data_IF_467398186650
#
_entry.id   IF_467398186650
#
_cell.length_a   1.000
_cell.length_b   1.000
_cell.length_c   1.000
_cell.angle_alpha   90.00
_cell.angle_beta   90.00
_cell.angle_gamma   90.00
#
_symmetry.space_group_name_H-M   'P 1'
#
loop_
_entity.id
_entity.type
_entity.pdbx_description
1 polymer ?
#
# COMPACT_ATOMS: atom_id res chain seq x y z
N UNK A 1 14.47 -4.77 18.05
CA UNK A 1 14.48 -3.04 17.95
C UNK A 1 13.93 -3.19 15.94
N UNK A 2 12.80 -2.52 16.16
CA UNK A 2 12.25 -2.67 14.82
C UNK A 2 12.24 -1.64 13.79
N UNK A 3 13.44 -0.24 14.38
CA UNK A 3 13.69 1.01 14.07
C UNK A 3 14.50 0.23 13.06
N UNK A 4 15.40 -0.36 13.22
CA UNK A 4 16.48 -0.58 12.63
C UNK A 4 16.09 -1.91 11.06
N UNK A 5 14.32 -2.51 10.93
CA UNK A 5 14.20 -2.97 10.14
C UNK A 5 13.69 -2.38 9.20
N UNK A 6 13.10 -1.34 9.32
CA UNK A 6 12.76 -0.52 7.78
C UNK A 6 13.84 -0.06 6.57
N UNK A 7 13.98 -1.19 6.11
CA UNK A 7 15.11 -1.42 4.69
C UNK A 7 14.46 -1.12 3.44
N UNK A 8 13.15 -0.92 3.39
CA UNK A 8 12.86 -0.99 2.32
C UNK A 8 12.22 1.23 1.96
N UNK A 9 11.82 1.14 0.86
CA UNK A 9 11.30 2.48 0.41
C UNK A 9 9.99 1.91 -0.42
N UNK A 10 9.27 3.14 0.23
CA UNK A 10 7.49 3.12 -0.60
C UNK A 10 7.01 4.09 -0.83
N UNK A 11 6.74 4.22 -2.47
CA UNK A 11 6.17 5.45 -3.26
C UNK A 11 4.88 5.43 -2.59
N UNK A 12 4.40 6.65 -2.08
CA UNK A 12 2.69 6.76 -1.38
C UNK A 12 2.31 7.77 -2.30
N UNK A 13 1.30 7.63 -3.08
CA UNK A 13 0.43 8.20 -3.51
C UNK A 13 -1.21 8.25 -2.99
N UNK A 14 -1.46 9.60 -3.03
CA UNK A 14 -3.04 9.82 -2.64
C UNK A 14 -4.17 10.43 -3.58
N UNK A 15 -5.36 9.66 -3.63
CA UNK A 15 -6.49 9.82 -4.53
C UNK A 15 -6.90 11.48 -4.28
N UNK A 16 -6.73 12.76 -4.88
CA UNK A 16 -7.15 13.70 -4.92
C UNK A 16 -8.78 13.76 -5.63
N UNK A 17 -9.07 12.98 -6.37
CA UNK A 17 -10.30 13.04 -6.99
C UNK A 17 -11.46 13.51 -6.26
N UNK A 18 -11.75 14.14 -6.07
CA UNK A 18 -13.63 14.51 -5.25
C UNK A 18 -14.13 14.80 -6.12
N UNK A 19 -15.87 14.15 -6.03
CA UNK A 19 -16.85 14.77 -6.48
C UNK A 19 -17.64 13.99 -7.39
N UNK A 20 -18.61 14.91 -8.29
CA UNK A 20 -19.03 14.02 -9.17
C UNK A 20 -18.67 14.75 -10.28
N UNK A 21 -19.05 13.97 -11.50
CA UNK A 21 -18.79 14.70 -13.01
C UNK A 21 -20.44 14.95 -13.53
N UNK A 22 -20.69 15.61 -14.68
CA UNK A 22 -21.73 15.92 -15.22
C UNK A 22 -23.21 15.36 -14.77
N UNK A 23 -22.75 14.01 -14.90
CA UNK A 23 -23.91 12.61 -14.92
C UNK A 23 -24.12 12.24 -13.63
N UNK A 24 -23.29 12.96 -12.40
CA UNK A 24 -23.44 12.16 -11.35
C UNK A 24 -22.71 11.03 -10.70
N UNK A 25 -21.85 10.65 -12.24
CA UNK A 25 -20.97 9.55 -11.40
C UNK A 25 -19.91 10.19 -10.51
N UNK A 26 -19.00 9.18 -10.08
CA UNK A 26 -18.03 9.44 -9.18
C UNK A 26 -16.99 10.03 -10.30
N UNK A 27 -16.42 10.90 -10.28
CA UNK A 27 -14.98 10.98 -10.89
C UNK A 27 -13.77 10.67 -10.85
N UNK A 28 -13.03 10.14 -12.28
CA UNK A 28 -11.88 8.70 -12.11
C UNK A 28 -11.26 9.27 -10.88
N UNK A 29 -10.73 8.60 -10.51
CA UNK A 29 -9.35 8.69 -9.08
C UNK A 29 -7.66 9.64 -9.94
N UNK A 30 -7.69 10.34 -9.30
CA UNK A 30 -6.79 11.21 -8.99
C UNK A 30 -5.45 10.98 -8.78
N UNK A 31 -4.09 10.08 -8.85
CA UNK A 31 -3.43 9.61 -7.35
C UNK A 31 -2.78 10.99 -7.99
N UNK A 32 -1.87 11.40 -6.84
CA UNK A 32 -0.78 12.36 -6.72
C UNK A 32 0.34 11.50 -5.83
N UNK A 33 1.75 11.74 -6.68
CA UNK A 33 3.09 11.14 -5.47
C UNK A 33 3.02 11.96 -4.31
N UNK A 34 2.66 11.62 -2.91
CA UNK A 34 3.14 12.13 -1.90
C UNK A 34 4.25 12.13 -1.55
N UNK A 35 5.01 11.11 -1.23
CA UNK A 35 6.69 10.69 -0.37
C UNK A 35 7.06 9.60 -0.48
N UNK A 36 8.20 9.71 -0.78
CA UNK A 36 9.00 8.13 -0.41
C UNK A 36 9.50 7.90 0.51
N UNK A 37 8.63 7.05 1.49
CA UNK A 37 9.04 6.94 2.51
C UNK A 37 10.04 5.61 3.21
N UNK A 38 10.30 5.21 4.28
CA UNK A 38 11.03 4.47 4.57
C UNK A 38 9.96 3.28 5.47
N UNK A 39 9.90 2.33 4.78
CA UNK A 39 9.07 0.97 5.02
C UNK A 39 9.58 -0.14 5.49
N UNK A 40 9.05 -1.14 5.86
CA UNK A 40 9.47 -2.83 5.91
C UNK A 40 8.05 -3.14 5.83
N UNK A 41 8.01 -3.74 4.31
CA UNK A 41 6.70 -4.69 4.03
C UNK A 41 7.39 -6.16 3.52
N UNK A 42 6.29 -6.78 3.87
CA UNK A 42 6.27 -8.81 3.81
C UNK A 42 4.87 -9.10 3.91
N UNK A 43 4.86 -10.65 3.12
CA UNK A 43 3.41 -11.23 3.23
C UNK A 43 3.68 -12.38 4.01
N UNK A 44 2.52 -12.83 4.58
CA UNK A 44 1.86 -13.36 5.70
C UNK A 44 1.47 -14.13 5.16
N UNK A 45 0.89 -14.37 4.14
CA UNK A 45 0.58 -15.74 3.38
C UNK A 45 0.24 -15.24 1.92
N UNK A 46 0.60 -16.41 1.42
CA UNK A 46 -0.30 -16.56 0.02
C UNK A 46 -0.62 -17.91 -0.25
N UNK A 47 -1.93 -17.58 -0.66
CA UNK A 47 -3.03 -18.47 -1.31
C UNK A 47 -4.08 -18.68 -2.45
N UNK A 48 -4.02 -19.83 -2.94
CA UNK A 48 -4.59 -20.03 -3.97
C UNK A 48 -6.12 -20.03 -3.84
N UNK A 49 -7.31 -19.26 -4.36
CA UNK A 49 -8.25 -19.41 -4.36
C UNK A 49 -8.98 -20.38 -5.58
N UNK A 50 -9.36 -20.82 -5.87
CA UNK A 50 -10.32 -21.73 -7.32
C UNK A 50 -11.95 -21.25 -7.11
N UNK A 51 -12.27 -20.27 -7.79
CA UNK A 51 -13.58 -20.11 -8.05
C UNK A 51 -14.38 -20.46 -9.26
N UNK A 52 -14.72 -21.38 -9.18
CA UNK A 52 -14.68 -22.16 -10.75
C UNK A 52 -13.95 -21.97 -11.92
N UNK A 53 -13.61 -21.43 -12.83
CA UNK A 53 -13.30 -21.53 -13.98
C UNK A 53 -12.15 -20.47 -13.25
N UNK A 54 -12.26 -19.93 -12.62
CA UNK A 54 -11.02 -18.45 -12.07
C UNK A 54 -10.54 -18.53 -11.02
N UNK A 55 -8.65 -18.58 -10.87
CA UNK A 55 -8.09 -18.91 -10.15
C UNK A 55 -7.26 -17.49 -9.93
N UNK A 56 -7.62 -17.27 -8.42
CA UNK A 56 -7.56 -16.28 -7.61
C UNK A 56 -5.97 -16.57 -6.59
N UNK A 57 -5.16 -15.57 -7.09
CA UNK A 57 -3.90 -15.55 -5.66
C UNK A 57 -4.22 -14.40 -4.77
N UNK A 58 -4.23 -14.62 -3.49
CA UNK A 58 -4.53 -14.09 -2.89
C UNK A 58 -3.25 -13.68 -1.65
N UNK A 59 -3.00 -12.53 -1.62
CA UNK A 59 -1.67 -12.42 -1.31
C UNK A 59 -1.80 -11.08 -0.15
N UNK A 60 -1.86 -12.12 1.54
CA UNK A 60 -1.97 -10.70 2.35
C UNK A 60 -0.81 -10.09 2.86
N UNK A 61 -0.47 -9.30 2.32
CA UNK A 61 0.34 -7.87 3.06
C UNK A 61 0.55 -6.83 3.80
N UNK A 62 1.58 -6.90 4.05
CA UNK A 62 1.44 -5.95 5.08
C UNK A 62 2.74 -5.01 5.63
N UNK A 63 2.39 -3.84 5.85
CA UNK A 63 3.28 -2.47 5.58
C UNK A 63 3.85 -2.06 7.12
N UNK A 64 5.13 -1.72 7.48
CA UNK A 64 5.18 -1.13 8.45
C UNK A 64 6.16 0.34 8.07
N UNK A 65 5.54 1.52 8.70
CA UNK A 65 6.37 3.20 8.24
C UNK A 65 6.76 3.68 9.66
N UNK A 66 7.60 4.47 9.22
CA UNK A 66 8.13 5.09 10.76
C UNK A 66 6.80 6.20 11.42
N UNK A 67 6.99 6.34 12.69
CA UNK A 67 6.11 6.96 13.60
C UNK A 67 5.04 7.84 12.70
N UNK A 68 6.14 9.11 11.99
CA UNK A 68 5.65 10.11 11.35
C UNK A 68 5.28 9.93 10.23
N UNK A 69 5.50 8.94 9.52
CA UNK A 69 4.74 9.18 8.23
C UNK A 69 3.34 9.53 7.94
N UNK A 70 2.98 10.07 6.87
CA UNK A 70 2.05 10.35 6.19
C UNK A 70 1.28 9.22 5.11
N UNK A 71 0.44 8.49 5.64
CA UNK A 71 -0.31 7.62 5.49
C UNK A 71 -1.24 7.18 5.94
N UNK A 72 -2.63 6.91 4.75
CA UNK A 72 -3.60 7.02 5.46
C UNK A 72 -4.72 5.93 4.93
N UNK A 73 -5.66 5.51 5.49
CA UNK A 73 -6.47 4.21 4.55
C UNK A 73 -6.41 4.92 2.92
N UNK A 74 -6.78 4.09 2.05
CA UNK A 74 -7.18 4.49 0.78
C UNK A 74 -5.74 4.97 0.07
N UNK A 75 -5.14 5.19 0.43
CA UNK A 75 -3.48 5.97 -0.13
C UNK A 75 -3.29 4.26 -0.75
N UNK A 76 -2.14 4.84 -2.10
CA UNK A 76 -2.00 3.46 -2.40
C UNK A 76 -0.09 4.33 -2.69
N UNK A 77 0.33 2.72 -2.81
CA UNK A 77 1.98 2.27 -2.72
C UNK A 77 1.94 1.69 -4.19
N UNK A 78 2.42 2.77 -5.46
CA UNK A 78 2.66 2.52 -6.53
C UNK A 78 4.26 2.03 -6.55
N UNK A 79 5.27 1.77 -5.68
CA UNK A 79 6.22 0.34 -5.53
C UNK A 79 7.03 0.13 -4.40
N UNK A 80 7.30 -0.76 -4.23
CA UNK A 80 8.54 -1.11 -2.87
C UNK A 80 9.63 -1.61 -3.69
N UNK A 81 10.75 -0.81 -2.72
CA UNK A 81 12.02 -0.69 -3.38
C UNK A 81 12.97 -0.71 -2.42
N UNK A 82 14.00 -1.67 -2.14
CA UNK A 82 15.16 -1.73 -1.84
C UNK A 82 15.84 -0.31 -1.63
N UNK A 83 16.75 0.38 -0.83
CA UNK A 83 17.53 1.38 -0.25
C UNK A 83 18.42 1.53 -1.79
N UNK A 84 18.54 0.54 -2.75
CA UNK A 84 19.36 0.67 -4.26
C UNK A 84 18.60 0.67 -5.44
N UNK A 85 17.08 1.10 -5.06
CA UNK A 85 15.71 1.09 -6.48
C UNK A 85 15.61 -0.18 -6.90
N UNK A 86 16.09 -1.04 -6.45
CA UNK A 86 15.80 -2.38 -6.42
C UNK A 86 13.97 -3.09 -6.09
N UNK A 87 12.92 -3.31 -7.26
CA UNK A 87 12.01 -3.44 -7.02
C UNK A 87 12.30 -4.57 -6.05
N UNK A 88 11.09 -4.65 -4.94
CA UNK A 88 10.80 -6.08 -3.98
C UNK A 88 9.72 -6.71 -4.39
N UNK A 89 8.08 -6.24 -4.40
CA UNK A 89 7.36 -6.18 -4.49
C UNK A 89 6.54 -5.27 -5.42
N UNK A 90 6.60 -5.94 -6.70
CA UNK A 90 6.34 -5.52 -8.19
C UNK A 90 4.82 -5.13 -7.58
N UNK A 91 4.04 -4.22 -8.59
CA UNK A 91 2.83 -3.87 -8.36
C UNK A 91 2.44 -2.92 -7.31
N UNK A 92 1.30 -2.30 -7.60
CA UNK A 92 0.38 -1.28 -6.89
C UNK A 92 -0.53 -1.70 -5.69
N UNK A 93 0.14 -1.34 -4.64
CA UNK A 93 -0.91 -1.86 -3.22
C UNK A 93 -2.10 -0.56 -2.56
N UNK A 94 -3.36 -0.80 -2.39
CA UNK A 94 -3.96 0.16 -1.66
C UNK A 94 -3.42 -0.39 0.38
N UNK A 95 -3.69 0.55 0.63
CA UNK A 95 -3.77 0.98 2.18
C UNK A 95 -5.26 0.24 2.36
N UNK A 96 -5.21 -0.93 2.99
CA UNK A 96 -6.53 -1.25 3.48
C UNK A 96 -7.02 -1.33 5.04
N UNK A 97 -7.97 -0.55 5.37
CA UNK A 97 -8.21 -0.14 6.63
C UNK A 97 -7.65 0.76 7.41
N UNK A 98 -8.11 0.70 8.65
CA UNK A 98 -7.11 1.86 9.56
C UNK A 98 -5.54 2.09 9.76
N UNK A 99 -4.93 2.85 9.32
CA UNK A 99 -3.20 2.55 9.92
C UNK A 99 -3.32 2.55 11.34
N UNK A 100 -2.74 1.50 12.02
CA UNK A 100 -2.64 1.29 13.14
C UNK A 100 -1.24 1.68 13.84
N UNK A 101 -1.37 2.37 15.18
CA UNK A 101 -0.08 2.57 15.51
C UNK A 101 0.53 1.16 16.49
N UNK A 102 2.08 0.79 16.11
CA UNK A 102 2.39 -0.25 16.66
C UNK A 102 3.86 0.18 17.65
N UNK A 103 3.82 -0.11 18.60
CA UNK A 103 4.81 0.83 19.50
C UNK A 103 5.34 2.06 18.83
N UNK A 104 6.77 2.29 17.86
CA UNK A 104 7.26 3.21 17.35
C UNK A 104 7.05 3.24 15.80
N UNK A 105 5.93 2.85 15.66
CA UNK A 105 5.93 2.50 14.09
C UNK A 105 4.53 2.33 13.69
N UNK A 106 3.86 2.65 12.11
CA UNK A 106 2.62 2.76 11.74
C UNK A 106 2.34 1.06 10.99
N UNK A 107 1.45 0.68 11.80
CA UNK A 107 1.49 -0.67 10.52
C UNK A 107 0.11 -0.81 10.05
N UNK A 108 0.03 -1.40 8.62
CA UNK A 108 -1.23 -1.41 7.83
C UNK A 108 -1.17 -2.62 7.39
N UNK A 109 -2.43 -3.09 6.74
CA UNK A 109 -2.77 -3.93 5.74
C UNK A 109 -2.36 -3.61 4.10
N UNK A 110 -1.88 -3.80 3.41
CA UNK A 110 -1.77 -3.98 1.75
C UNK A 110 -2.72 -4.56 1.16
N UNK A 111 -3.57 -4.08 0.40
CA UNK A 111 -4.32 -4.88 -1.04
C UNK A 111 -3.75 -4.38 -2.19
N UNK A 112 -3.63 -5.39 -3.05
CA UNK A 112 -3.06 -5.84 -4.64
C UNK A 112 -3.93 -5.13 -5.46
N UNK A 113 -4.28 -3.99 -6.03
CA UNK A 113 -4.76 -3.49 -6.63
C UNK A 113 -4.21 -3.73 -8.51
N UNK A 114 -5.10 -4.27 -8.93
CA UNK A 114 -4.89 -4.78 -10.28
C UNK A 114 -5.02 -3.52 -11.71
#
# INVERSE_FOLDING_TARGET
MISGRLVHLADVERNQAVGKDDWGDDVAPDFIALATVRCWAWSTSTREVVDGDKTALIEDMRIMFALGADVNEGDEIARITNRRDVVIFAGRFRVEGQVQHKHTHLEAALKRVA
#
